data_IF_009972450716
#
_entry.id   IF_009972450716
#
_cell.length_a   1.000
_cell.length_b   1.000
_cell.length_c   1.000
_cell.angle_alpha   90.00
_cell.angle_beta   90.00
_cell.angle_gamma   90.00
#
_symmetry.space_group_name_H-M   'P 1'
#
loop_
_entity.id
_entity.type
_entity.pdbx_description
1 polymer ?
#
# COMPACT_ATOMS: atom_id res chain seq x y z
N UNK A 1 4.74 -23.75 5.14
CA UNK A 1 4.86 -22.31 5.66
C UNK A 1 6.25 -22.02 6.52
N UNK A 2 6.58 -20.78 6.08
CA UNK A 2 7.82 -20.12 7.25
C UNK A 2 7.13 -19.61 8.00
N UNK A 3 7.64 -19.62 9.44
CA UNK A 3 7.28 -19.45 10.51
C UNK A 3 8.15 -17.85 10.85
N UNK A 4 7.57 -16.13 10.73
CA UNK A 4 8.09 -15.34 10.84
C UNK A 4 8.34 -14.63 12.15
N UNK A 5 9.18 -14.74 13.01
CA UNK A 5 8.82 -13.92 13.94
C UNK A 5 8.04 -12.27 14.17
N UNK A 6 7.34 -11.97 14.56
CA UNK A 6 7.04 -10.46 14.45
C UNK A 6 8.17 -9.81 15.73
N UNK A 7 9.04 -9.42 15.06
CA UNK A 7 10.03 -8.42 16.18
C UNK A 7 9.27 -7.11 16.93
N UNK A 8 10.04 -6.70 18.03
CA UNK A 8 9.87 -5.91 18.70
C UNK A 8 11.13 -5.10 18.65
N UNK A 9 11.39 -4.10 19.38
CA UNK A 9 12.64 -3.53 19.75
C UNK A 9 14.00 -4.32 20.65
N UNK A 10 12.85 -5.53 21.69
CA UNK A 10 13.56 -6.30 22.60
C UNK A 10 14.57 -7.36 21.53
N UNK A 11 13.51 -7.80 20.50
CA UNK A 11 13.41 -8.72 19.95
C UNK A 11 14.62 -8.69 18.46
N UNK A 12 14.58 -7.48 17.70
CA UNK A 12 14.78 -7.26 16.30
C UNK A 12 16.39 -7.45 16.13
N UNK A 13 16.87 -7.67 14.93
CA UNK A 13 18.61 -7.60 14.94
C UNK A 13 18.62 -6.23 15.31
N UNK A 14 19.98 -6.06 15.96
CA UNK A 14 20.39 -4.43 16.25
C UNK A 14 20.75 -3.38 15.26
N UNK A 15 20.83 -3.72 14.13
CA UNK A 15 20.33 -2.57 12.81
C UNK A 15 18.84 -2.35 12.93
N UNK A 16 18.00 -3.04 13.11
CA UNK A 16 16.31 -2.92 12.90
C UNK A 16 15.78 -2.24 14.14
N UNK A 17 16.12 -2.42 14.67
CA UNK A 17 15.97 -1.69 16.35
C UNK A 17 15.72 -0.03 16.08
N UNK A 18 16.73 0.62 15.63
CA UNK A 18 16.41 2.44 15.20
C UNK A 18 15.43 2.17 14.22
N UNK A 19 15.12 1.47 13.04
CA UNK A 19 13.81 1.41 12.45
C UNK A 19 12.65 1.46 13.17
N UNK A 20 12.44 0.67 14.14
CA UNK A 20 11.38 -0.37 14.59
C UNK A 20 10.95 1.15 15.48
N UNK A 21 11.76 1.64 16.58
CA UNK A 21 11.87 2.92 16.90
C UNK A 21 11.21 3.85 15.85
N UNK A 22 11.67 4.31 15.12
CA UNK A 22 11.27 5.71 14.08
C UNK A 22 9.98 5.17 13.51
N UNK A 23 9.57 3.86 13.59
CA UNK A 23 8.29 3.38 12.87
C UNK A 23 7.25 3.35 14.11
N UNK A 24 7.49 3.19 15.23
CA UNK A 24 6.60 3.25 16.47
C UNK A 24 6.67 4.50 17.02
N UNK A 25 7.18 5.16 16.80
CA UNK A 25 7.48 6.83 16.80
C UNK A 25 6.03 7.78 15.66
N UNK A 26 6.25 7.35 14.63
CA UNK A 26 5.44 7.66 13.41
C UNK A 26 3.54 7.10 13.55
N UNK A 27 3.41 5.53 13.80
CA UNK A 27 2.57 5.25 14.02
C UNK A 27 1.65 4.72 15.28
N UNK A 28 2.24 5.27 16.51
CA UNK A 28 2.06 5.02 17.83
C UNK A 28 1.95 4.04 18.16
N UNK A 29 2.54 2.91 17.36
CA UNK A 29 3.38 1.56 17.65
C UNK A 29 3.71 0.86 16.42
N UNK A 30 4.57 -0.30 16.71
CA UNK A 30 5.49 -0.81 15.65
C UNK A 30 3.99 -1.58 14.94
N UNK A 31 4.20 -1.54 13.50
CA UNK A 31 2.81 -2.09 13.29
C UNK A 31 3.32 -3.81 12.24
N UNK A 32 2.64 -4.87 12.82
CA UNK A 32 3.38 -6.05 12.82
C UNK A 32 4.06 -6.46 11.25
N UNK A 33 3.36 -5.79 10.61
CA UNK A 33 4.57 -5.87 8.98
C UNK A 33 6.15 -5.43 9.24
N UNK A 34 6.12 -4.37 9.88
CA UNK A 34 7.16 -3.67 10.34
C UNK A 34 8.24 -4.85 10.97
N UNK A 35 7.71 -5.42 12.06
CA UNK A 35 7.99 -6.55 13.28
C UNK A 35 8.57 -7.31 12.19
N UNK A 36 7.73 -7.85 11.19
CA UNK A 36 8.00 -8.84 10.34
C UNK A 36 9.58 -8.78 9.64
N UNK A 37 9.33 -7.54 8.55
CA UNK A 37 10.78 -7.61 7.99
C UNK A 37 11.38 -6.91 8.75
N UNK A 38 11.62 -6.73 9.85
CA UNK A 38 12.88 -6.29 10.97
C UNK A 38 14.04 -7.76 10.87
N UNK A 39 13.38 -8.93 10.53
CA UNK A 39 14.15 -9.68 10.07
C UNK A 39 15.27 -9.36 9.41
N UNK A 40 15.18 -8.59 7.96
CA UNK A 40 15.93 -8.16 7.18
C UNK A 40 16.38 -6.17 7.94
N UNK A 41 17.05 -6.02 8.45
CA UNK A 41 17.54 -4.97 8.44
C UNK A 41 17.36 -4.24 7.07
N UNK A 42 17.80 -4.50 6.21
CA UNK A 42 18.17 -4.14 4.63
C UNK A 42 16.74 -3.91 4.11
N UNK A 43 16.01 -4.97 4.34
CA UNK A 43 14.28 -4.76 3.78
C UNK A 43 13.52 -4.19 4.18
N UNK A 44 13.59 -3.65 5.98
CA UNK A 44 12.78 -2.86 6.28
C UNK A 44 13.05 -1.84 6.27
N UNK A 45 14.55 -0.79 5.88
CA UNK A 45 15.00 0.32 6.23
C UNK A 45 14.66 0.87 4.54
N UNK A 46 15.21 -0.29 3.40
CA UNK A 46 14.29 -0.10 1.74
C UNK A 46 12.83 0.46 2.21
N UNK A 47 12.09 -0.34 2.44
CA UNK A 47 10.25 -0.35 2.72
C UNK A 47 10.50 1.01 3.37
N UNK A 48 11.04 1.77 4.51
CA UNK A 48 10.31 2.72 5.03
C UNK A 48 11.02 4.16 4.45
N UNK A 49 12.51 3.89 3.70
CA UNK A 49 12.84 4.92 2.99
C UNK A 49 12.01 5.01 2.03
N UNK A 50 11.51 4.08 1.31
CA UNK A 50 10.86 4.75 -0.05
C UNK A 50 9.25 4.89 0.65
N UNK A 51 8.72 4.71 1.28
CA UNK A 51 7.61 5.16 1.65
C UNK A 51 7.50 6.22 2.04
N UNK A 52 8.51 6.68 2.59
CA UNK A 52 9.06 8.45 3.53
C UNK A 52 9.09 9.14 1.68
N UNK A 53 10.03 8.27 1.04
CA UNK A 53 10.34 9.46 0.12
C UNK A 53 9.47 9.88 -0.71
N UNK A 54 8.12 8.71 -1.29
CA UNK A 54 7.30 9.11 -1.76
C UNK A 54 5.90 10.12 -1.14
N UNK A 55 6.12 10.15 0.24
CA UNK A 55 5.46 11.24 0.75
C UNK A 55 5.67 13.19 -0.04
N UNK A 56 6.67 12.63 -0.70
CA UNK A 56 6.84 13.96 -1.42
C UNK A 56 6.76 14.02 -2.67
N UNK A 57 5.86 13.03 -3.36
CA UNK A 57 5.75 13.04 -4.76
C UNK A 57 4.54 13.90 -5.16
N UNK A 58 4.19 14.02 -6.61
CA UNK A 58 3.09 15.09 -6.86
C UNK A 58 1.54 14.08 -6.82
N UNK A 59 1.35 13.12 -6.87
CA UNK A 59 0.08 13.02 -6.41
C UNK A 59 -0.45 13.32 -5.01
N UNK A 60 -1.93 13.33 -4.84
CA UNK A 60 -2.28 13.96 -3.63
C UNK A 60 -2.58 13.06 -2.58
N UNK A 61 -2.49 13.11 -1.48
CA UNK A 61 -2.36 12.37 -0.33
C UNK A 61 -3.55 11.25 -0.51
N UNK A 62 -4.83 11.52 -0.77
CA UNK A 62 -5.68 10.69 -1.09
C UNK A 62 -5.85 10.06 -2.11
N UNK A 63 -5.02 10.08 -3.13
CA UNK A 63 -4.84 9.83 -4.54
C UNK A 63 -3.49 8.53 -4.29
N UNK A 64 -2.10 8.81 -3.92
CA UNK A 64 -1.76 8.13 -2.97
C UNK A 64 -2.18 6.58 -2.33
N UNK A 65 -2.85 6.56 -1.50
CA UNK A 65 -3.37 6.00 -0.73
C UNK A 65 -4.75 5.06 -1.71
N UNK A 66 -5.65 5.67 -2.38
CA UNK A 66 -6.39 4.62 -3.57
C UNK A 66 -5.49 3.87 -4.26
N UNK A 67 -4.81 4.42 -4.94
CA UNK A 67 -3.28 3.31 -5.61
C UNK A 67 -2.90 2.31 -4.58
N UNK A 68 -2.43 2.83 -3.34
CA UNK A 68 -2.31 1.86 -2.69
C UNK A 68 -3.12 0.58 -2.23
N UNK A 69 -4.03 1.38 -2.18
CA UNK A 69 -5.03 0.38 -2.12
C UNK A 69 -5.90 -0.56 -2.97
N UNK A 70 -5.70 -0.46 -3.98
CA UNK A 70 -6.00 -0.92 -5.30
C UNK A 70 -5.01 -1.88 -5.25
N UNK A 71 -4.04 -2.02 -5.55
CA UNK A 71 -2.24 -2.64 -5.46
C UNK A 71 -2.62 -3.71 -4.62
N UNK A 72 -3.22 -3.17 -3.21
CA UNK A 72 -3.28 -4.30 -2.39
C UNK A 72 -4.52 -5.54 -2.57
N UNK A 73 -5.56 -5.04 -3.08
CA UNK A 73 -7.14 -5.46 -3.39
C UNK A 73 -6.33 -6.54 -4.65
N UNK A 74 -6.00 -5.70 -5.84
CA UNK A 74 -5.43 -6.63 -7.06
C UNK A 74 -4.41 -7.79 -6.22
N UNK A 75 -3.64 -7.45 -5.16
CA UNK A 75 -2.51 -9.13 -4.60
C UNK A 75 -3.48 -9.35 -3.69
N UNK A 76 -4.58 -9.30 -3.46
CA UNK A 76 -5.57 -9.92 -2.33
C UNK A 76 -4.75 -10.05 -0.92
N UNK A 77 -4.27 -9.26 -1.07
CA UNK A 77 -3.84 -8.93 0.73
C UNK A 77 -4.46 -8.38 1.47
N UNK A 78 -4.91 -9.14 2.63
CA UNK A 78 -6.12 -9.01 3.44
C UNK A 78 -5.42 -8.09 4.79
N UNK A 79 -3.73 -8.09 5.10
CA UNK A 79 -3.16 -7.60 6.30
C UNK A 79 -3.44 -5.70 5.06
N UNK A 80 -2.93 -5.46 4.05
CA UNK A 80 -2.59 -4.26 3.52
C UNK A 80 -4.65 -3.58 2.90
N UNK A 81 -4.57 -4.77 2.91
CA UNK A 81 -6.15 -3.59 2.66
C UNK A 81 -7.12 -2.91 3.95
N UNK A 82 -6.41 -3.91 5.03
CA UNK A 82 -7.00 -3.84 6.28
C UNK A 82 -6.69 -2.58 6.84
N UNK A 83 -5.13 -2.21 6.75
CA UNK A 83 -4.31 -1.12 7.17
C UNK A 83 -4.89 0.22 6.33
N UNK A 84 -4.74 0.01 4.81
CA UNK A 84 -4.80 1.00 3.86
C UNK A 84 -6.15 1.50 3.94
N UNK A 85 -6.81 0.91 4.33
CA UNK A 85 -8.81 1.27 4.54
C UNK A 85 -8.44 2.63 5.44
N UNK A 86 -7.91 2.29 6.69
CA UNK A 86 -8.09 3.07 7.67
C UNK A 86 -7.77 4.65 7.42
N UNK A 87 -5.45 4.17 6.72
CA UNK A 87 -4.84 5.12 6.13
C UNK A 87 -5.60 5.92 5.54
N UNK A 88 -6.46 5.06 4.15
CA UNK A 88 -7.10 6.28 3.09
C UNK A 88 -8.05 7.39 3.65
N UNK A 89 -8.66 7.09 4.65
CA UNK A 89 -10.04 7.69 5.10
C UNK A 89 -9.33 8.70 5.71
N UNK A 90 -8.29 8.16 6.88
CA UNK A 90 -7.63 9.20 7.59
C UNK A 90 -6.47 10.59 6.58
N UNK A 91 -6.47 10.07 5.12
CA UNK A 91 -5.73 10.82 4.00
C UNK A 91 -7.33 12.01 3.22
N UNK A 92 -8.19 11.35 3.67
CA UNK A 92 -9.84 12.49 3.15
C UNK A 92 -10.41 11.46 2.02
N UNK A 93 -9.83 10.46 1.70
CA UNK A 93 -10.35 9.76 0.68
C UNK A 93 -12.15 9.50 1.09
N UNK A 94 -13.08 9.44 0.50
CA UNK A 94 -14.38 9.48 0.61
C UNK A 94 -14.83 7.91 0.71
N UNK A 95 -15.77 7.68 1.66
CA UNK A 95 -16.19 6.08 2.01
C UNK A 95 -16.59 5.54 1.08
N UNK A 96 -17.21 5.32 0.12
CA UNK A 96 -18.11 4.78 -0.79
C UNK A 96 -16.96 4.92 -1.94
N UNK A 97 -15.73 5.74 -2.21
CA UNK A 97 -14.61 5.28 -2.72
C UNK A 97 -13.76 4.33 -2.24
N UNK A 98 -13.79 4.34 -1.22
CA UNK A 98 -12.93 3.16 -0.24
C UNK A 98 -13.78 2.06 -0.22
N UNK A 99 -14.93 1.95 -0.06
CA UNK A 99 -15.85 0.84 -0.43
C UNK A 99 -15.36 0.53 -2.20
N UNK A 100 -15.76 1.12 -2.89
CA UNK A 100 -15.75 0.67 -4.58
C UNK A 100 -14.46 -0.02 -4.90
N UNK A 101 -13.49 0.92 -4.40
CA UNK A 101 -12.03 0.05 -4.57
C UNK A 101 -11.66 -1.44 -3.73
N UNK A 102 -12.41 -1.20 -2.66
CA UNK A 102 -12.64 -2.82 -1.83
C UNK A 102 -13.15 -3.91 -1.92
N UNK A 103 -14.03 -3.31 -2.82
CA UNK A 103 -15.13 -4.08 -4.17
C UNK A 103 -14.69 -4.42 -4.91
N UNK A 104 -13.96 -4.09 -5.26
CA UNK A 104 -13.07 -4.36 -7.49
C UNK A 104 -14.48 -3.47 -8.27
N UNK A 105 -15.06 -2.57 -7.55
CA UNK A 105 -16.12 -1.67 -8.43
C UNK A 105 -15.64 -0.34 -8.65
N UNK A 106 -16.48 0.02 -9.38
CA UNK A 106 -16.07 1.65 -9.90
C UNK A 106 -16.32 2.59 -8.95
N UNK A 107 -15.62 3.97 -9.19
CA UNK A 107 -16.30 4.80 -8.24
C UNK A 107 -16.68 6.10 -8.50
N UNK A 108 -17.52 6.73 -7.28
CA UNK A 108 -18.01 7.96 -8.42
C UNK A 108 -16.80 9.49 -8.22
N UNK A 109 -15.99 9.15 -9.07
CA UNK A 109 -14.82 10.58 -8.94
C UNK A 109 -14.16 10.02 -10.37
N UNK A 110 -14.65 10.53 -11.80
CA UNK A 110 -13.90 10.27 -12.81
C UNK A 110 -12.61 10.23 -12.86
N UNK A 111 -11.95 11.08 -12.12
CA UNK A 111 -10.45 11.33 -11.94
C UNK A 111 -9.69 10.45 -11.22
N UNK A 112 -10.29 10.04 -10.26
CA UNK A 112 -9.80 9.04 -9.06
C UNK A 112 -10.03 7.84 -9.74
N UNK A 113 -11.15 7.58 -10.48
CA UNK A 113 -11.63 6.18 -11.43
C UNK A 113 -11.01 5.78 -12.24
N UNK A 114 -10.10 7.09 -13.06
CA UNK A 114 -9.07 6.64 -14.31
C UNK A 114 -7.68 6.07 -12.93
N UNK A 115 -7.58 6.88 -12.25
CA UNK A 115 -6.51 6.45 -11.35
C UNK A 115 -6.27 4.98 -11.11
N UNK A 116 -7.13 3.96 -10.54
CA UNK A 116 -7.94 3.40 -9.99
C UNK A 116 -7.71 2.35 -11.02
N UNK A 117 -8.61 2.58 -12.26
CA UNK A 117 -8.24 1.31 -13.15
C UNK A 117 -6.65 1.43 -14.18
N UNK A 118 -6.28 2.91 -13.97
CA UNK A 118 -4.84 2.30 -14.73
C UNK A 118 -4.21 2.05 -13.67
N UNK A 119 -3.64 1.69 -11.80
CA UNK A 119 -2.90 1.17 -11.58
C UNK A 119 -3.91 -0.47 -11.26
N UNK A 120 -4.81 -1.01 -11.74
CA UNK A 120 -5.56 -2.21 -11.62
C UNK A 120 -4.81 -2.89 -12.89
N UNK A 121 -5.05 -2.13 -14.13
CA UNK A 121 -4.33 -2.64 -15.45
C UNK A 121 -2.43 -3.25 -15.52
N UNK A 122 -2.56 -1.63 -14.87
CA UNK A 122 -0.47 -2.06 -14.32
C UNK A 122 -0.19 -3.22 -13.22
N UNK A 123 -1.12 -3.33 -12.56
CA UNK A 123 -0.59 -4.53 -11.51
C UNK A 123 -0.82 -6.03 -12.21
N UNK A 124 -2.12 -5.94 -13.09
CA UNK A 124 -2.88 -7.35 -13.29
C UNK A 124 -1.62 -7.62 -14.64
N UNK A 125 -1.46 -6.66 -15.62
CA UNK A 125 -0.70 -6.75 -16.86
C UNK A 125 1.04 -6.63 -16.74
N UNK A 126 1.37 -6.46 -15.38
CA UNK A 126 2.80 -6.50 -15.06
C UNK A 126 3.55 -4.90 -15.49
N UNK A 127 2.66 -4.22 -15.59
CA UNK A 127 3.29 -2.76 -16.18
C UNK A 127 3.02 -2.72 -17.47
N UNK A 128 2.46 -3.79 -18.16
CA UNK A 128 2.53 -3.26 -19.74
C UNK A 128 0.86 -3.01 -19.72
N UNK A 129 1.12 -2.06 -19.72
CA UNK A 129 -0.37 -0.92 -20.29
C UNK A 129 -0.47 -0.37 -21.54
N UNK A 130 -1.27 -0.40 -22.34
CA UNK A 130 -1.68 0.16 -23.94
C UNK A 130 -1.38 1.78 -23.89
N UNK A 131 -1.09 1.95 -24.75
CA UNK A 131 -0.51 3.88 -25.07
C UNK A 131 -1.95 4.30 -24.82
N UNK A 132 -3.14 3.75 -25.22
CA UNK A 132 -4.66 4.21 -24.52
C UNK A 132 -4.55 4.78 -23.01
N UNK A 133 -4.41 3.73 -22.29
CA UNK A 133 -4.35 3.74 -20.85
C UNK A 133 -3.76 4.84 -20.83
N UNK A 134 -2.30 5.23 -20.93
CA UNK A 134 -1.28 6.29 -20.90
C UNK A 134 -2.08 7.33 -21.08
N UNK A 135 -2.31 7.32 -22.38
CA UNK A 135 -3.62 8.60 -23.22
C UNK A 135 -4.30 9.27 -22.13
N UNK A 136 -5.33 8.32 -21.69
CA UNK A 136 -6.46 8.48 -21.39
C UNK A 136 -6.24 9.02 -19.83
N UNK A 137 -5.24 8.63 -18.91
CA UNK A 137 -4.17 8.86 -17.59
C UNK A 137 -4.29 10.50 -17.53
N UNK A 138 -3.46 10.67 -18.69
CA UNK A 138 -2.85 12.45 -19.26
C UNK A 138 -3.97 13.49 -19.51
N UNK A 139 -5.12 12.65 -19.91
CA UNK A 139 -6.36 13.55 -20.76
C UNK A 139 -6.91 13.38 -19.38
N UNK A 140 -7.18 12.65 -18.24
CA UNK A 140 -8.42 13.05 -16.81
C UNK A 140 -6.90 13.69 -15.88
N UNK A 141 -6.40 14.69 -16.40
CA UNK A 141 -5.18 16.06 -15.93
C UNK A 141 -3.90 15.24 -14.61
N UNK A 142 -3.96 13.72 -15.14
CA UNK A 142 -2.57 13.98 -14.32
C UNK A 142 -1.03 13.44 -15.25
N UNK A 143 -0.27 13.43 -14.87
CA UNK A 143 1.05 13.73 -15.28
C UNK A 143 1.97 12.67 -15.73
N UNK A 144 2.99 12.73 -16.42
CA UNK A 144 4.04 11.85 -16.58
C UNK A 144 4.75 11.82 -15.44
N UNK A 145 4.56 12.76 -14.60
CA UNK A 145 5.12 12.61 -12.93
C UNK A 145 4.52 11.39 -12.41
N UNK A 146 3.33 11.44 -12.66
CA UNK A 146 2.22 10.68 -11.72
C UNK A 146 2.30 9.23 -12.44
N UNK A 147 2.40 8.72 -13.40
CA UNK A 147 2.31 7.85 -14.60
C UNK A 147 3.84 7.12 -13.22
N UNK A 148 4.73 7.69 -13.40
CA UNK A 148 6.39 6.99 -12.79
C UNK A 148 6.19 6.63 -10.89
N UNK A 149 5.26 7.78 -10.17
CA UNK A 149 5.00 7.66 -9.17
C UNK A 149 3.77 6.36 -8.79
N UNK A 150 2.96 6.35 -9.66
CA UNK A 150 1.89 5.13 -9.61
C UNK A 150 2.81 3.95 -9.78
N UNK A 151 3.69 3.48 -10.44
CA UNK A 151 5.22 2.29 -10.39
C UNK A 151 5.49 2.39 -9.17
N UNK A 152 6.24 3.45 -8.65
CA UNK A 152 6.74 3.17 -7.49
C UNK A 152 5.68 2.93 -6.49
N UNK A 153 4.51 3.77 -6.00
CA UNK A 153 3.23 2.27 -5.15
C UNK A 153 3.38 1.78 -5.59
N UNK A 154 3.15 1.10 -6.69
CA UNK A 154 2.73 -0.57 -6.96
C UNK A 154 4.12 -1.29 -6.62
N UNK A 155 5.57 -0.88 -6.87
CA UNK A 155 6.48 -1.32 -5.89
C UNK A 155 6.69 -1.46 -4.79
N UNK A 156 6.53 -0.67 -4.10
CA UNK A 156 6.28 -0.60 -2.75
C UNK A 156 4.96 -1.63 -1.93
N UNK A 157 4.28 -1.47 -2.38
CA UNK A 157 2.74 -2.21 -2.20
C UNK A 157 3.16 -4.21 -1.95
N UNK A 158 3.29 -4.22 -3.32
CA UNK A 158 4.36 -5.45 -4.35
C UNK A 158 5.21 -6.10 -2.64
N UNK A 159 6.15 -5.15 -2.44
CA UNK A 159 6.97 -5.72 -1.96
C UNK A 159 6.51 -5.94 -0.10
N UNK A 160 5.09 -5.29 0.21
CA UNK A 160 4.73 -5.61 1.55
C UNK A 160 3.46 -6.57 1.33
N UNK A 161 3.07 -6.55 0.25
CA UNK A 161 1.72 -7.62 -0.20
C UNK A 161 2.49 -9.05 -0.02
N UNK A 162 3.35 -9.31 -0.64
CA UNK A 162 4.23 -10.43 -0.85
C UNK A 162 5.16 -10.46 0.57
N UNK A 163 5.56 -10.04 1.58
CA UNK A 163 5.77 -10.27 3.19
C UNK A 163 4.89 -10.66 3.95
N UNK A 164 3.57 -9.83 3.57
CA UNK A 164 2.40 -10.24 4.01
C UNK A 164 1.96 -11.49 3.84
N UNK A 165 2.21 -11.99 2.31
CA UNK A 165 1.84 -13.11 2.05
C UNK A 165 2.58 -14.67 2.56
N UNK A 166 3.89 -14.45 2.43
CA UNK A 166 5.08 -15.35 3.13
C UNK A 166 4.92 -15.56 4.89
N UNK A 167 4.82 -14.62 5.51
CA UNK A 167 4.62 -14.04 6.72
C UNK A 167 2.95 -14.46 7.51
N UNK A 168 2.43 -14.29 6.68
CA UNK A 168 1.04 -14.36 7.00
C UNK A 168 0.43 -13.48 8.45
N UNK A 169 1.13 -12.33 7.96
CA UNK A 169 1.39 -11.53 9.00
C UNK A 169 -0.30 -11.14 9.54
N UNK A 170 -0.74 -11.26 10.46
CA UNK A 170 -2.09 -10.75 11.36
C UNK A 170 -1.93 -9.28 11.71
N UNK A 171 -2.99 -9.06 11.32
CA UNK A 171 -4.02 -7.63 11.12
C UNK A 171 -3.72 -7.18 12.76
N UNK A 172 -2.86 -5.87 12.99
CA UNK A 172 -2.75 -5.19 13.81
C UNK A 172 -4.38 -5.24 14.48
N UNK A 173 -4.38 -4.93 16.10
CA UNK A 173 -6.17 -4.39 16.79
C UNK A 173 -6.32 -3.31 16.15
N UNK A 174 -5.52 -1.91 15.80
CA UNK A 174 -6.04 -0.97 15.41
C UNK A 174 -6.33 -1.10 14.15
N UNK A 175 -6.02 -2.11 13.35
CA UNK A 175 -6.64 -1.97 11.55
C UNK A 175 -7.83 -3.11 11.41
N UNK A 176 -7.99 -3.80 12.52
CA UNK A 176 -9.30 -4.69 12.90
C UNK A 176 -10.58 -4.80 12.53
N UNK A 177 -11.10 -3.46 12.66
CA UNK A 177 -12.43 -2.65 12.34
C UNK A 177 -12.50 -2.83 11.05
N UNK A 178 -10.89 -2.72 10.24
CA UNK A 178 -11.17 -2.21 8.59
C UNK A 178 -10.49 -3.87 7.88
N UNK A 179 -11.16 -5.13 9.03
CA UNK A 179 -10.86 -6.18 8.12
C UNK A 179 -11.56 -6.74 7.02
N UNK A 180 -10.94 -7.39 6.07
CA UNK A 180 -11.79 -7.23 4.59
C UNK A 180 -11.34 -9.00 4.10
N UNK A 181 -12.25 -9.24 3.18
CA UNK A 181 -11.97 -10.63 2.42
C UNK A 181 -12.18 -10.50 1.34
N UNK A 182 -11.38 -11.04 0.08
CA UNK A 182 -11.29 -10.76 -1.03
C UNK A 182 -12.69 -10.70 -1.50
N UNK A 183 -13.72 -10.65 -2.41
CA UNK A 183 -14.74 -10.84 -3.23
C UNK A 183 -14.01 -12.50 -3.88
N UNK A 184 -15.47 -13.35 -4.08
CA UNK A 184 -15.73 -14.66 -4.77
C UNK A 184 -15.15 -14.10 -6.02
#
# INVERSE_FOLDING_TARGET
MTEFQIHDVTTAPEKAKPLLEKSAKAFGQIPNLMGVMAESPAVLKGYMDLSETLVGSTLQPHERHAVMLVVSVENRCKYCVAAHTGLARGAGLAADIIIGIREDDDVDDEKLETLCVFTQKMVTNRGNVSQKDVTDFLDAGYTRANLLEVAAHIALKTLSNYVNHLAQTPVDASFAINKWTPPE
#
